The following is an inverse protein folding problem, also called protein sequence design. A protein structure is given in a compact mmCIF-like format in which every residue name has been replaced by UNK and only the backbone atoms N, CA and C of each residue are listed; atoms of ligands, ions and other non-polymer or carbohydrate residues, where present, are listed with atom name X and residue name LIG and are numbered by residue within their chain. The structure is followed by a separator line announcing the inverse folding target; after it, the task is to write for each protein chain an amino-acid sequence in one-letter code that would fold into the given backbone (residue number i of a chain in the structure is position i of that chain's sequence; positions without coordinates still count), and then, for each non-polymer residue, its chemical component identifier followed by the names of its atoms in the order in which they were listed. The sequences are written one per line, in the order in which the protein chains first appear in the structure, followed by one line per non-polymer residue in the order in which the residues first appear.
data_IF_317623458743
#
_entry.id   IF_317623458743
#
_cell.length_a   1.000
_cell.length_b   1.000
_cell.length_c   1.000
_cell.angle_alpha   90.00
_cell.angle_beta   90.00
_cell.angle_gamma   90.00
#
_symmetry.space_group_name_H-M   'P 1'
#
loop_
_entity.id
_entity.type
_entity.pdbx_description
1 polymer ?
#
# COMPACT_ATOMS: atom_id res chain seq x y z
N UNK A 1 64.10 -47.11 -40.87
CA UNK A 1 63.47 -45.35 -40.17
C UNK A 1 61.75 -45.11 -39.80
N UNK A 2 62.16 -45.61 -38.27
CA UNK A 2 60.46 -44.78 -37.68
C UNK A 2 59.40 -44.93 -38.58
N UNK A 3 58.04 -45.10 -37.93
CA UNK A 3 56.83 -45.35 -37.93
C UNK A 3 56.47 -43.95 -37.80
N UNK A 4 55.37 -43.13 -38.19
CA UNK A 4 54.19 -42.62 -36.89
C UNK A 4 52.65 -43.01 -37.97
N UNK A 5 51.97 -43.26 -37.41
CA UNK A 5 50.74 -43.12 -37.57
C UNK A 5 49.60 -42.07 -37.42
N UNK A 6 49.16 -41.67 -38.33
CA UNK A 6 48.53 -40.34 -37.81
C UNK A 6 46.94 -40.78 -37.16
N UNK A 7 46.98 -40.56 -35.98
CA UNK A 7 45.28 -40.80 -35.72
C UNK A 7 44.99 -39.30 -35.56
N UNK A 8 43.56 -39.62 -35.80
CA UNK A 8 42.65 -37.61 -35.80
C UNK A 8 42.28 -38.12 -34.25
N UNK A 9 42.79 -36.99 -33.65
CA UNK A 9 42.19 -36.81 -32.01
C UNK A 9 40.75 -35.48 -32.91
N UNK A 10 39.33 -35.94 -32.90
CA UNK A 10 38.47 -35.37 -32.96
C UNK A 10 38.46 -34.45 -31.39
N UNK A 11 38.49 -33.30 -31.41
CA UNK A 11 38.71 -32.32 -30.34
C UNK A 11 36.43 -31.83 -29.98
N UNK A 12 35.92 -32.89 -29.23
CA UNK A 12 34.84 -32.17 -28.95
C UNK A 12 34.21 -31.34 -28.64
N UNK A 13 34.20 -29.69 -28.66
CA UNK A 13 34.20 -28.73 -27.92
C UNK A 13 32.53 -29.15 -27.16
N UNK A 14 32.68 -29.43 -25.73
CA UNK A 14 31.65 -28.90 -25.61
C UNK A 14 31.00 -28.17 -24.90
N UNK A 15 30.11 -27.61 -25.44
CA UNK A 15 29.77 -26.41 -24.67
C UNK A 15 28.68 -26.50 -24.09
N UNK A 16 28.52 -26.60 -22.92
CA UNK A 16 28.27 -26.47 -21.79
C UNK A 16 27.30 -25.67 -21.64
N UNK A 17 26.00 -25.39 -22.28
CA UNK A 17 24.77 -24.41 -22.28
C UNK A 17 24.48 -24.48 -20.47
N UNK A 18 25.20 -23.52 -20.10
CA UNK A 18 24.65 -23.57 -18.44
C UNK A 18 22.75 -22.51 -18.94
N UNK A 19 21.88 -24.06 -18.83
CA UNK A 19 20.52 -23.39 -18.64
C UNK A 19 20.63 -22.32 -17.12
N UNK A 20 20.79 -21.29 -17.60
CA UNK A 20 20.05 -20.43 -16.45
C UNK A 20 18.76 -20.91 -15.79
N UNK A 21 18.51 -20.99 -14.55
CA UNK A 21 17.10 -21.45 -14.24
C UNK A 21 15.96 -20.49 -14.02
N UNK A 22 15.45 -20.71 -14.47
CA UNK A 22 13.91 -19.65 -14.78
C UNK A 22 13.65 -19.25 -13.50
N UNK A 23 14.37 -17.44 -13.63
CA UNK A 23 14.11 -16.71 -12.71
C UNK A 23 12.56 -16.53 -11.90
N UNK A 24 12.72 -17.16 -10.65
CA UNK A 24 11.21 -17.44 -10.46
C UNK A 24 10.48 -15.53 -9.87
N UNK A 25 9.58 -15.49 -11.44
CA UNK A 25 9.04 -14.52 -11.76
C UNK A 25 8.63 -13.96 -10.25
N UNK A 26 9.20 -13.21 -9.08
CA UNK A 26 8.33 -12.15 -8.17
C UNK A 26 6.92 -12.17 -8.64
N UNK A 27 5.97 -11.89 -8.06
CA UNK A 27 4.51 -11.25 -8.43
C UNK A 27 4.51 -10.31 -7.66
N UNK A 28 4.56 -9.17 -7.92
CA UNK A 28 4.44 -7.87 -7.14
C UNK A 28 3.49 -7.62 -6.51
N UNK A 29 3.04 -7.08 -5.25
CA UNK A 29 2.13 -6.68 -4.77
C UNK A 29 1.00 -5.87 -5.48
N UNK A 30 -0.44 -5.88 -5.22
CA UNK A 30 -1.09 -4.87 -6.47
C UNK A 30 -1.25 -4.27 -5.94
N UNK A 31 -0.58 -3.42 -4.52
CA UNK A 31 -0.60 -1.92 -4.40
C UNK A 31 0.85 -1.42 -4.78
N UNK A 32 1.45 -2.10 -5.11
CA UNK A 32 2.82 -1.37 -5.87
C UNK A 32 2.27 -1.26 -7.22
N UNK A 33 1.61 -1.77 -8.24
CA UNK A 33 1.64 -2.30 -9.45
C UNK A 33 1.26 -1.29 -10.13
N UNK A 34 0.43 -0.21 -9.81
CA UNK A 34 -0.53 1.08 -9.79
C UNK A 34 1.05 2.53 -10.84
N UNK A 35 2.11 2.40 -10.26
CA UNK A 35 3.10 3.02 -10.66
C UNK A 35 3.03 3.77 -10.05
N UNK A 36 2.09 4.18 -8.68
CA UNK A 36 1.85 5.84 -8.20
C UNK A 36 3.28 5.99 -7.20
N UNK A 37 2.54 7.11 -6.47
CA UNK A 37 3.69 7.62 -5.46
C UNK A 37 3.17 6.50 -4.02
N UNK A 38 4.69 6.36 -3.28
CA UNK A 38 4.51 5.10 -2.27
C UNK A 38 3.84 4.15 -3.29
N UNK A 39 3.54 3.97 -4.50
CA UNK A 39 2.95 2.80 -4.78
C UNK A 39 1.73 2.95 -5.37
N UNK A 40 0.53 3.13 -4.26
CA UNK A 40 -0.73 3.55 -4.71
C UNK A 40 -1.05 4.87 -4.40
N UNK A 41 -0.43 5.60 -3.93
CA UNK A 41 -0.64 7.13 -3.36
C UNK A 41 -1.27 8.03 -4.89
N UNK A 42 -2.75 8.56 -4.91
CA UNK A 42 -2.91 9.47 -5.88
C UNK A 42 -2.54 10.67 -5.02
N UNK A 43 -1.06 11.38 -5.80
CA UNK A 43 -0.71 13.22 -5.70
C UNK A 43 -1.61 14.15 -6.20
N UNK A 44 -1.95 15.15 -5.29
CA UNK A 44 -2.79 15.86 -6.32
C UNK A 44 -2.02 16.61 -7.10
N UNK A 45 -2.59 17.67 -8.02
CA UNK A 45 -1.54 18.44 -9.36
C UNK A 45 -1.05 19.43 -8.29
N UNK A 46 -1.58 20.18 -7.01
CA UNK A 46 -0.47 20.76 -6.45
C UNK A 46 -0.08 20.08 -5.31
N UNK A 47 0.90 19.81 -5.25
CA UNK A 47 1.67 19.27 -3.63
C UNK A 47 1.12 20.85 -2.26
N UNK A 48 0.12 20.66 -1.81
CA UNK A 48 0.09 21.47 -0.44
C UNK A 48 0.34 20.66 0.64
N UNK A 49 1.08 20.76 1.58
CA UNK A 49 1.77 19.74 2.42
C UNK A 49 0.58 19.78 3.24
N UNK A 50 0.78 18.73 4.07
CA UNK A 50 0.56 18.75 5.73
C UNK A 50 -1.28 17.91 5.98
N UNK A 51 -0.81 16.21 5.79
CA UNK A 51 -2.15 15.97 6.53
C UNK A 51 -2.50 16.47 8.19
N UNK A 52 -1.96 17.10 8.74
CA UNK A 52 -2.46 18.14 9.94
C UNK A 52 -2.94 18.81 9.63
N UNK A 53 -3.45 19.70 8.54
CA UNK A 53 -4.60 20.15 8.37
C UNK A 53 -5.61 19.85 8.25
N UNK A 54 -6.50 20.47 8.79
CA UNK A 54 -7.71 20.01 9.43
C UNK A 54 -8.53 20.07 8.12
N UNK A 55 -8.21 21.14 7.20
CA UNK A 55 -8.54 21.22 5.96
C UNK A 55 -9.39 19.84 5.02
N UNK A 56 -8.23 18.60 5.02
CA UNK A 56 -8.26 17.92 4.50
C UNK A 56 -8.92 16.62 5.12
N UNK A 57 -9.58 16.92 6.19
CA UNK A 57 -10.20 15.81 7.16
C UNK A 57 -11.93 15.98 6.31
N UNK A 58 -12.34 14.97 6.68
CA UNK A 58 -14.16 14.59 6.37
C UNK A 58 -14.78 14.99 7.44
N UNK A 59 -15.69 16.40 6.63
CA UNK A 59 -16.85 16.50 7.93
C UNK A 59 -17.57 15.65 8.32
N UNK A 60 -17.99 16.43 9.80
CA UNK A 60 -18.51 15.18 11.03
C UNK A 60 -17.72 13.91 10.87
N UNK A 61 -16.69 13.01 10.39
CA UNK A 61 -16.25 12.08 10.57
C UNK A 61 -16.51 11.19 9.02
N UNK A 62 -17.15 11.84 8.33
CA UNK A 62 -18.41 10.91 6.96
C UNK A 62 -17.33 11.14 6.00
N UNK A 63 -17.27 10.17 5.52
CA UNK A 63 -16.85 9.73 3.86
C UNK A 63 -18.02 9.45 3.17
N UNK A 64 -17.93 10.19 1.95
CA UNK A 64 -19.26 10.17 1.00
C UNK A 64 -18.48 9.46 0.21
N UNK A 65 -19.16 8.48 -0.68
CA UNK A 65 -19.21 7.98 -1.50
C UNK A 65 -19.97 7.31 -2.66
N UNK A 66 -19.25 7.12 -3.98
CA UNK A 66 -20.25 6.83 -5.03
C UNK A 66 -19.33 5.20 -5.60
N UNK A 67 -20.06 4.14 -5.75
CA UNK A 67 -19.76 2.78 -6.09
C UNK A 67 -19.90 2.63 -7.27
N UNK A 68 -18.87 2.31 -8.42
CA UNK A 68 -18.96 1.87 -9.65
C UNK A 68 -20.23 0.83 -9.62
N UNK A 69 -20.93 1.20 -10.53
CA UNK A 69 -22.45 -0.09 -10.56
C UNK A 69 -21.93 -1.20 -11.68
N UNK A 70 -20.76 -1.10 -11.85
CA UNK A 70 -20.11 -2.51 -12.36
C UNK A 70 -19.33 -3.87 -11.32
N UNK A 71 -19.42 -3.48 -10.19
CA UNK A 71 -19.21 -4.39 -8.73
C UNK A 71 -19.96 -5.34 -8.70
N UNK A 72 -19.97 -6.48 -8.79
CA UNK A 72 -20.29 -7.78 -8.67
C UNK A 72 -20.73 -7.78 -6.66
N UNK A 73 -21.90 -8.47 -6.91
CA UNK A 73 -22.62 -8.64 -5.42
C UNK A 73 -21.54 -8.98 -4.28
N UNK A 74 -20.77 -10.14 -4.81
CA UNK A 74 -19.43 -10.38 -3.50
C UNK A 74 -18.87 -9.25 -3.42
N UNK A 75 -17.79 -8.83 -4.44
CA UNK A 75 -17.52 -7.68 -4.44
C UNK A 75 -17.70 -6.14 -3.51
N UNK A 76 -19.24 -5.80 -3.68
CA UNK A 76 -19.66 -5.05 -2.96
C UNK A 76 -19.75 -5.42 -1.64
N UNK A 77 -20.06 -6.88 -1.11
CA UNK A 77 -20.03 -7.39 0.16
C UNK A 77 -18.76 -7.20 1.27
N UNK A 78 -17.80 -7.61 0.10
CA UNK A 78 -16.37 -7.28 0.87
C UNK A 78 -15.52 -6.12 1.52
N UNK A 79 -16.13 -5.05 -0.12
CA UNK A 79 -15.95 -3.71 0.22
C UNK A 79 -16.89 -3.16 1.67
N UNK A 80 -18.53 -3.35 1.45
CA UNK A 80 -19.17 -3.49 2.71
C UNK A 80 -18.31 -3.92 4.00
N UNK A 81 -17.78 -4.91 4.13
CA UNK A 81 -16.84 -5.88 4.99
C UNK A 81 -15.72 -5.11 5.67
N UNK A 82 -15.24 -4.54 4.54
CA UNK A 82 -13.60 -3.67 5.05
C UNK A 82 -14.16 -2.08 5.62
N UNK A 83 -15.32 -1.71 5.01
CA UNK A 83 -15.82 -0.93 5.80
C UNK A 83 -16.37 -0.48 7.04
N UNK A 84 -17.01 -2.18 7.30
CA UNK A 84 -17.85 -2.05 8.50
C UNK A 84 -16.90 -2.28 9.07
N UNK A 85 -15.56 -2.75 9.49
CA UNK A 85 -14.67 -2.77 10.42
C UNK A 85 -13.80 -1.97 11.25
N UNK A 86 -13.96 -0.42 10.15
CA UNK A 86 -13.76 1.16 10.49
C UNK A 86 -14.25 1.59 10.96
N UNK A 87 -15.78 1.45 10.76
CA UNK A 87 -17.27 1.94 11.41
C UNK A 87 -16.97 1.54 12.93
N UNK A 88 -16.88 -0.06 13.22
CA UNK A 88 -16.73 -0.52 14.05
C UNK A 88 -15.59 -0.29 15.64
N UNK A 89 -14.52 -0.09 14.65
CA UNK A 89 -13.29 0.17 15.71
C UNK A 89 -13.46 2.18 15.66
N UNK A 90 -14.34 2.84 15.11
CA UNK A 90 -13.69 4.23 14.97
C UNK A 90 -15.66 4.88 14.51
N UNK A 91 -15.18 6.47 15.42
CA UNK A 91 -16.26 7.07 14.74
C UNK A 91 -16.51 7.34 13.31
N UNK A 92 -16.26 6.83 12.56
CA UNK A 92 -16.11 7.25 11.20
C UNK A 92 -17.43 6.51 10.54
N UNK A 93 -17.77 7.25 9.51
CA UNK A 93 -19.14 7.27 8.91
C UNK A 93 -18.83 6.65 7.32
N UNK A 94 -19.88 6.26 6.64
CA UNK A 94 -19.92 5.83 5.24
C UNK A 94 -21.36 6.13 5.07
N UNK A 95 -21.34 7.62 3.70
CA UNK A 95 -22.88 7.11 3.31
C UNK A 95 -23.02 7.31 1.54
N UNK A 96 -23.51 7.10 1.11
CA UNK A 96 -23.97 6.86 -0.26
C UNK A 96 -23.77 8.72 -0.86
N UNK A 97 -23.42 9.11 -1.79
CA UNK A 97 -23.36 10.37 -2.63
C UNK A 97 -24.65 10.54 -2.88
N UNK A 98 -25.43 12.19 -2.48
CA UNK A 98 -26.42 12.83 -2.65
C UNK A 98 -26.27 13.81 -3.84
N UNK A 99 -27.33 14.09 -4.26
CA UNK A 99 -26.91 15.44 -5.49
C UNK A 99 -26.56 16.51 -5.13
N UNK A 100 -26.34 16.68 -4.00
CA UNK A 100 -25.64 18.36 -3.25
C UNK A 100 -24.22 18.19 -2.98
N UNK A 101 -23.91 16.55 -3.32
CA UNK A 101 -22.55 16.33 -2.42
C UNK A 101 -21.51 16.82 -3.12
N UNK A 102 -20.94 17.62 -3.05
CA UNK A 102 -19.49 17.98 -4.12
C UNK A 102 -18.09 17.18 -4.10
N UNK A 103 -17.81 17.32 -2.51
CA UNK A 103 -16.75 16.01 -1.63
C UNK A 103 -17.07 14.83 -1.46
N UNK A 104 -16.80 13.94 -2.51
CA UNK A 104 -17.08 12.21 -2.65
C UNK A 104 -16.06 11.20 -3.34
N UNK A 105 -15.64 10.22 -2.13
CA UNK A 105 -15.31 9.48 -3.17
C UNK A 105 -15.53 8.43 -4.57
N UNK A 106 -14.98 8.66 -5.34
CA UNK A 106 -15.78 7.96 -6.69
C UNK A 106 -14.50 6.47 -7.00
N UNK A 107 -15.55 5.23 -6.09
CA UNK A 107 -14.59 3.66 -5.89
C UNK A 107 -15.06 2.94 -7.13
N UNK A 108 -13.59 2.71 -7.80
CA UNK A 108 -13.84 2.35 -9.41
C UNK A 108 -13.35 0.72 -8.43
N UNK A 109 -14.36 0.30 -9.73
CA UNK A 109 -13.72 -1.63 -9.80
C UNK A 109 -12.50 -2.05 -10.54
N UNK A 110 -11.87 -0.69 -11.17
CA UNK A 110 -10.71 -1.12 -11.97
C UNK A 110 -10.88 -1.75 -13.18
N UNK A 111 -9.80 -2.30 -13.96
CA UNK A 111 -9.22 -3.28 -14.61
C UNK A 111 -8.43 -3.94 -14.29
N UNK A 112 -7.71 -5.19 -14.72
CA UNK A 112 -6.27 -5.66 -15.15
C UNK A 112 -5.65 -4.91 -15.31
N UNK A 113 -4.43 -4.82 -14.13
CA UNK A 113 -3.38 -4.09 -14.24
C UNK A 113 -3.12 -2.80 -13.55
N UNK A 114 -4.23 -2.28 -12.81
CA UNK A 114 -4.57 -0.76 -12.84
C UNK A 114 -4.09 -0.63 -10.98
N UNK A 115 -4.36 -1.91 -10.32
CA UNK A 115 -3.91 -2.27 -9.08
C UNK A 115 -4.71 -1.53 -8.08
N UNK A 116 -4.19 -1.18 -6.80
CA UNK A 116 -5.14 -0.36 -5.99
C UNK A 116 -4.76 0.83 -5.31
N UNK A 117 -5.51 1.73 -5.21
CA UNK A 117 -5.12 3.39 -5.16
C UNK A 117 -6.22 4.22 -3.93
N UNK A 118 -5.62 5.17 -3.54
CA UNK A 118 -6.42 5.97 -3.23
C UNK A 118 -5.70 7.53 -2.88
N UNK A 119 -6.53 8.46 -2.91
CA UNK A 119 -5.75 9.77 -2.52
C UNK A 119 -5.51 9.84 -0.60
N UNK A 120 -5.19 10.39 -0.05
CA UNK A 120 -4.77 10.94 1.37
C UNK A 120 -5.47 11.96 1.68
N UNK A 121 -6.33 11.55 2.21
CA UNK A 121 -7.68 12.94 2.89
C UNK A 121 -8.64 12.94 1.83
N UNK A 122 -9.63 14.05 2.53
CA UNK A 122 -10.12 14.93 1.80
C UNK A 122 -10.05 15.77 0.90
N UNK A 123 -9.69 15.52 -1.05
CA UNK A 123 -9.12 16.33 -1.42
C UNK A 123 -9.99 17.50 -2.25
N UNK A 124 -10.93 17.72 -1.60
CA UNK A 124 -12.30 18.34 -2.58
C UNK A 124 -12.92 17.91 -3.93
N UNK A 125 -13.95 17.80 -4.06
CA UNK A 125 -14.36 17.57 -5.65
C UNK A 125 -14.42 15.97 -5.69
N UNK A 126 -14.25 15.50 -6.95
CA UNK A 126 -14.59 14.11 -6.90
C UNK A 126 -13.34 13.54 -6.89
N UNK A 127 -12.86 12.89 -5.85
CA UNK A 127 -11.33 11.71 -5.88
C UNK A 127 -11.82 10.42 -6.15
N UNK A 128 -10.82 10.01 -6.75
CA UNK A 128 -10.95 8.31 -7.43
C UNK A 128 -9.95 7.72 -6.37
N UNK A 129 -10.83 6.40 -5.92
CA UNK A 129 -10.06 5.63 -5.37
C UNK A 129 -10.38 4.32 -6.67
N UNK A 130 -9.42 3.61 -6.58
CA UNK A 130 -8.92 2.01 -7.46
C UNK A 130 -9.21 1.01 -6.78
N UNK A 131 -10.35 -0.15 -6.41
CA UNK A 131 -10.40 -1.41 -5.80
C UNK A 131 -10.05 -1.85 -7.43
N UNK A 132 -9.07 -2.39 -8.00
CA UNK A 132 -9.31 -3.74 -9.14
C UNK A 132 -9.70 -4.59 -8.55
N UNK A 133 -10.66 -5.15 -9.06
CA UNK A 133 -11.70 -6.36 -8.89
C UNK A 133 -10.96 -7.63 -9.89
N UNK A 134 -11.15 -8.85 -9.44
CA UNK A 134 -11.12 -9.19 -7.96
C UNK A 134 -10.04 -9.20 -6.82
N UNK A 135 -8.65 -8.76 -7.39
CA UNK A 135 -6.90 -8.60 -6.84
C UNK A 135 -7.36 -7.76 -5.91
N UNK A 136 -7.77 -6.31 -5.82
CA UNK A 136 -8.03 -5.80 -4.37
C UNK A 136 -8.80 -6.24 -3.50
N UNK A 137 -10.19 -6.67 -4.10
CA UNK A 137 -11.54 -6.65 -3.22
C UNK A 137 -11.31 -8.01 -2.29
N UNK A 138 -10.76 -8.98 -2.65
CA UNK A 138 -10.35 -10.29 -2.17
C UNK A 138 -9.50 -10.12 -1.03
N UNK A 139 -8.79 -9.06 -0.97
CA UNK A 139 -7.75 -9.01 0.09
C UNK A 139 -8.56 -7.57 1.27
N UNK A 140 -9.05 -8.19 2.14
CA UNK A 140 -9.99 -7.45 3.11
C UNK A 140 -8.76 -6.31 3.65
N UNK A 141 -7.61 -6.66 4.30
CA UNK A 141 -6.92 -5.46 4.52
C UNK A 141 -6.74 -4.62 3.33
N UNK A 142 -6.42 -4.51 2.46
CA UNK A 142 -6.26 -3.54 0.95
C UNK A 142 -7.57 -2.81 0.88
N UNK A 143 -8.84 -3.03 1.37
CA UNK A 143 -9.95 -2.47 1.33
C UNK A 143 -9.85 -1.43 2.27
N UNK A 144 -9.52 -1.99 3.41
CA UNK A 144 -9.39 -1.18 4.58
C UNK A 144 -7.85 0.13 4.10
N UNK A 145 -7.00 -0.53 3.98
CA UNK A 145 -5.83 0.00 3.21
C UNK A 145 -6.61 1.75 2.67
N UNK A 146 -6.89 1.14 1.54
CA UNK A 146 -7.19 2.57 0.52
C UNK A 146 -8.12 2.96 1.35
N UNK A 147 -9.14 2.84 2.32
CA UNK A 147 -9.88 3.33 2.83
C UNK A 147 -9.51 4.10 3.70
N UNK A 148 -8.16 4.11 4.74
CA UNK A 148 -8.11 4.81 5.72
C UNK A 148 -6.75 5.69 4.83
N UNK A 149 -6.23 5.58 3.63
CA UNK A 149 -5.86 6.60 3.02
C UNK A 149 -6.77 7.89 2.68
N UNK A 150 -7.78 7.19 2.17
CA UNK A 150 -9.60 8.39 1.69
C UNK A 150 -9.72 9.11 3.09
N UNK A 151 -9.24 8.85 4.38
CA UNK A 151 -9.47 8.85 5.53
C UNK A 151 -8.46 10.11 6.13
N UNK A 152 -7.32 10.07 5.59
CA UNK A 152 -6.16 10.65 5.86
C UNK A 152 -5.15 10.13 6.74
N UNK A 153 -4.26 9.13 5.83
CA UNK A 153 -3.22 8.37 6.53
C UNK A 153 -2.50 8.35 5.64
N UNK A 154 -1.10 8.28 5.49
CA UNK A 154 0.06 7.76 5.09
C UNK A 154 0.15 6.95 4.94
N UNK A 155 1.16 5.76 4.62
CA UNK A 155 1.88 4.52 5.11
C UNK A 155 2.75 4.87 6.61
N UNK A 156 3.09 3.81 7.42
CA UNK A 156 3.29 3.61 8.16
C UNK A 156 4.97 4.04 8.40
N UNK A 157 5.70 3.28 7.07
CA UNK A 157 6.91 3.22 7.26
C UNK A 157 7.91 4.18 6.86
N UNK A 158 6.55 5.39 6.28
CA UNK A 158 7.02 6.97 6.21
C UNK A 158 7.89 8.29 7.05
N UNK A 159 6.44 7.27 8.37
CA UNK A 159 7.12 8.03 9.66
C UNK A 159 8.33 8.61 9.79
N UNK A 160 8.32 9.64 10.66
CA UNK A 160 9.54 10.95 10.66
C UNK A 160 10.27 9.86 11.57
N UNK A 161 10.08 8.99 12.78
CA UNK A 161 10.66 7.89 13.21
C UNK A 161 11.01 6.87 13.24
N UNK A 162 10.82 6.61 11.64
CA UNK A 162 10.85 5.39 11.59
C UNK A 162 12.31 4.44 11.31
N UNK A 163 13.42 4.99 11.55
CA UNK A 163 14.36 4.73 11.31
C UNK A 163 14.34 4.56 12.93
N UNK A 164 13.92 4.51 13.84
CA UNK A 164 14.28 4.10 14.97
C UNK A 164 13.81 2.16 15.27
N UNK A 165 12.83 2.06 14.44
CA UNK A 165 12.18 0.87 14.58
C UNK A 165 12.55 0.01 13.27
N UNK A 166 13.67 0.19 11.95
CA UNK A 166 13.38 -0.09 10.75
C UNK A 166 14.55 0.17 10.29
N UNK A 167 15.30 -0.48 9.27
CA UNK A 167 16.71 -0.77 9.00
C UNK A 167 15.85 -0.85 7.36
N UNK A 168 16.22 0.14 6.46
CA UNK A 168 16.13 0.33 5.17
C UNK A 168 16.92 -0.30 4.32
N UNK A 169 17.36 -1.29 3.54
CA UNK A 169 18.08 -1.98 2.68
C UNK A 169 18.38 -1.38 1.32
N UNK A 170 18.69 -0.27 1.17
CA UNK A 170 18.45 0.33 0.03
C UNK A 170 18.79 -0.25 -1.45
N UNK A 171 19.71 -0.90 -1.29
CA UNK A 171 20.77 -1.95 -2.13
C UNK A 171 19.63 -3.12 -3.05
N UNK A 172 18.63 -2.84 -1.86
CA UNK A 172 17.44 -4.26 -2.43
C UNK A 172 16.30 -3.63 -2.92
N UNK A 173 16.33 -2.45 -2.79
CA UNK A 173 15.57 -1.52 -3.61
C UNK A 173 14.91 -1.41 -5.23
N UNK A 174 13.95 -1.76 -5.98
CA UNK A 174 14.22 -1.97 -7.10
C UNK A 174 14.90 -0.29 -7.91
N UNK A 175 15.80 -0.52 -8.75
CA UNK A 175 15.98 1.34 -9.29
C UNK A 175 15.11 1.85 -9.54
N UNK A 176 15.32 3.34 -9.41
CA UNK A 176 13.93 4.45 -9.50
C UNK A 176 12.75 4.53 -8.21
N UNK A 177 12.70 3.13 -7.38
CA UNK A 177 11.57 3.05 -6.66
C UNK A 177 12.06 3.44 -5.18
N UNK A 178 13.04 4.00 -5.10
CA UNK A 178 13.60 4.65 -3.33
C UNK A 178 13.05 5.41 -3.02
N UNK A 179 12.69 6.85 -3.75
CA UNK A 179 11.59 7.41 -3.60
C UNK A 179 10.39 6.92 -2.57
N UNK A 180 9.91 5.71 -2.78
CA UNK A 180 8.67 5.53 -1.91
C UNK A 180 9.30 4.94 -0.79
N UNK A 181 10.07 5.06 -0.03
CA UNK A 181 10.87 4.40 1.14
C UNK A 181 11.47 6.36 1.63
N UNK A 182 10.93 7.33 1.46
CA UNK A 182 11.47 8.48 1.80
C UNK A 182 10.37 9.04 3.18
N UNK A 183 11.12 9.13 3.76
CA UNK A 183 10.17 10.10 5.29
C UNK A 183 9.42 11.09 4.87
N UNK A 184 8.46 11.04 5.88
CA UNK A 184 7.86 12.81 5.89
C UNK A 184 8.63 13.43 6.67
N UNK A 185 8.55 14.50 6.51
CA UNK A 185 9.04 15.65 7.51
C UNK A 185 7.83 15.70 8.61
N UNK A 186 8.24 16.06 10.16
CA UNK A 186 7.11 15.85 11.45
C UNK A 186 6.13 17.03 11.33
N UNK A 187 6.42 18.00 10.48
CA UNK A 187 5.50 19.01 9.92
C UNK A 187 4.06 18.45 8.79
N UNK A 188 4.34 17.43 8.54
CA UNK A 188 3.91 16.95 7.48
C UNK A 188 2.74 15.74 7.97
N UNK A 189 3.27 14.63 8.39
CA UNK A 189 2.78 13.98 9.21
C UNK A 189 3.06 13.50 10.29
N UNK A 190 1.68 13.85 11.36
CA UNK A 190 1.65 13.80 12.67
C UNK A 190 1.78 12.23 13.04
N UNK A 191 2.27 11.68 14.08
CA UNK A 191 2.54 10.41 14.77
C UNK A 191 1.17 10.40 15.47
N UNK A 192 0.55 11.13 15.74
CA UNK A 192 -0.56 11.69 17.07
C UNK A 192 -0.03 11.11 18.37
N UNK A 193 1.47 11.08 18.96
CA UNK A 193 1.75 10.00 19.90
C UNK A 193 1.75 9.17 20.10
N UNK A 194 1.49 8.29 19.01
CA UNK A 194 1.33 6.49 19.30
C UNK A 194 2.65 6.14 18.84
N UNK A 195 2.93 4.88 19.54
CA UNK A 195 3.89 4.23 19.16
C UNK A 195 4.22 3.67 17.75
N UNK A 196 4.95 3.22 17.40
CA UNK A 196 5.41 2.51 16.10
C UNK A 196 4.83 1.18 15.90
N UNK A 197 3.90 1.00 14.68
CA UNK A 197 2.81 -0.15 14.47
C UNK A 197 3.52 -1.44 13.51
N UNK A 198 4.16 -1.69 13.44
CA UNK A 198 4.70 -2.93 12.53
C UNK A 198 3.39 -3.81 12.23
N UNK A 199 2.59 -3.85 13.25
CA UNK A 199 1.03 -4.57 12.53
C UNK A 199 0.14 -3.48 11.77
N UNK A 200 0.86 -2.18 11.84
CA UNK A 200 -0.38 -1.59 11.13
C UNK A 200 -0.77 -1.99 9.33
N UNK A 201 -2.11 -1.82 8.92
CA UNK A 201 -2.41 -2.23 7.94
C UNK A 201 -1.85 -1.26 6.84
N UNK A 202 -1.16 -0.11 7.12
CA UNK A 202 -0.95 0.80 6.00
C UNK A 202 0.41 0.33 6.10
N UNK A 203 1.69 -0.43 6.64
CA UNK A 203 2.88 -0.96 6.44
C UNK A 203 3.09 -1.59 5.20
N UNK A 204 4.02 -1.46 4.74
CA UNK A 204 4.85 -1.91 3.98
C UNK A 204 5.60 -3.54 3.82
N UNK A 205 4.93 -4.55 3.16
CA UNK A 205 5.38 -5.64 3.28
C UNK A 205 7.41 -5.61 3.48
N UNK A 206 8.12 -6.50 4.43
CA UNK A 206 9.29 -6.76 4.27
C UNK A 206 9.99 -6.44 2.92
N UNK A 207 9.40 -6.79 1.84
CA UNK A 207 9.76 -6.97 0.18
C UNK A 207 9.22 -5.79 -0.47
N UNK A 208 8.46 -4.88 0.10
CA UNK A 208 8.09 -3.78 -0.77
C UNK A 208 9.16 -3.37 -1.75
N UNK A 209 8.76 -3.26 -3.00
CA UNK A 209 9.49 -2.70 -4.10
C UNK A 209 10.98 -3.51 -4.01
N UNK A 210 11.31 -4.75 -3.86
CA UNK A 210 12.33 -5.34 -4.08
C UNK A 210 12.96 -6.20 -5.48
N UNK A 211 13.91 -5.93 -5.60
CA UNK A 211 14.72 -6.03 -6.96
C UNK A 211 14.55 -7.36 -7.21
N UNK A 212 15.10 -8.20 -6.24
CA UNK A 212 14.87 -9.71 -5.92
C UNK A 212 14.48 -10.69 -5.11
N UNK A 213 13.27 -10.39 -4.47
CA UNK A 213 12.58 -11.04 -3.42
C UNK A 213 13.50 -10.91 -2.45
N UNK A 214 14.51 -10.18 -1.86
CA UNK A 214 14.92 -10.05 -0.45
C UNK A 214 13.96 -9.01 0.26
N UNK A 215 14.54 -8.87 1.83
CA UNK A 215 13.58 -7.63 2.16
C UNK A 215 14.38 -6.67 2.37
N UNK A 216 13.35 -5.66 2.10
CA UNK A 216 13.64 -4.17 1.76
C UNK A 216 13.51 -3.04 3.19
N UNK A 217 12.65 -4.08 3.70
CA UNK A 217 12.41 -3.29 5.42
C UNK A 217 13.07 -4.44 6.53
N UNK A 218 13.74 -4.55 7.16
CA UNK A 218 14.09 -5.32 8.24
C UNK A 218 13.57 -4.47 9.59
N UNK A 219 12.79 -4.96 10.60
CA UNK A 219 12.40 -4.52 11.55
C UNK A 219 14.07 -4.83 12.80
N UNK A 220 13.77 -3.85 13.31
CA UNK A 220 15.62 -3.91 14.38
C UNK A 220 15.00 -4.92 15.63
N UNK A 221 14.20 -4.83 15.97
CA UNK A 221 13.56 -6.01 16.65
C UNK A 221 13.49 -7.63 16.03
N UNK A 222 14.36 -8.37 16.50
CA UNK A 222 14.08 -9.52 15.99
C UNK A 222 12.94 -10.66 15.69
N UNK A 223 12.62 -11.09 15.28
CA UNK A 223 11.18 -12.27 14.53
C UNK A 223 10.39 -11.17 14.48
N UNK A 224 9.97 -9.91 14.71
CA UNK A 224 8.43 -9.35 14.29
C UNK A 224 8.44 -9.26 13.01
N UNK A 225 6.97 -9.30 12.53
CA UNK A 225 6.62 -9.36 11.17
C UNK A 225 5.84 -7.66 10.77
N UNK A 226 5.95 -7.17 9.59
CA UNK A 226 5.48 -6.61 8.58
C UNK A 226 4.48 -6.57 7.74
N UNK A 227 3.63 -5.74 6.89
CA UNK A 227 2.86 -5.77 6.11
C UNK A 227 1.55 -6.82 5.68
N UNK A 228 1.05 -6.91 7.22
CA UNK A 228 -0.33 -7.72 7.05
C UNK A 228 -1.43 -6.92 6.32
N UNK A 229 -2.40 -7.71 5.61
CA UNK A 229 -3.10 -7.12 4.98
C UNK A 229 -4.52 -8.06 6.10
N UNK A 230 -4.74 -8.32 6.61
CA UNK A 230 -5.58 -9.32 7.39
C UNK A 230 -6.78 -8.18 8.14
N UNK A 231 -6.56 -7.28 8.76
CA UNK A 231 -7.39 -6.47 9.83
C UNK A 231 -7.23 -4.90 9.99
N UNK A 232 -7.36 -3.95 10.00
CA UNK A 232 -7.31 -2.45 10.75
C UNK A 232 -6.45 -2.69 12.18
N UNK A 233 -5.43 -2.18 12.79
CA UNK A 233 -4.66 -2.53 13.72
C UNK A 233 -5.41 -2.04 15.30
N UNK A 234 -5.16 -2.25 16.22
CA UNK A 234 -5.72 -1.11 17.58
C UNK A 234 -4.27 0.03 17.14
N UNK A 235 -3.75 0.36 16.87
CA UNK A 235 -3.02 1.77 16.99
C UNK A 235 -3.81 2.21 15.65
N UNK A 236 -4.11 1.66 14.49
CA UNK A 236 -4.78 2.52 13.56
C UNK A 236 -6.13 3.09 13.57
N UNK A 237 -7.04 1.77 14.63
CA UNK A 237 -7.54 2.71 15.03
C UNK A 237 -7.98 3.64 15.76
N UNK A 238 -7.05 3.88 16.52
CA UNK A 238 -6.71 4.60 18.03
C UNK A 238 -6.08 5.72 17.21
N UNK A 239 -5.37 5.96 16.10
CA UNK A 239 -4.88 7.17 15.73
C UNK A 239 -6.28 7.90 14.98
N UNK A 240 -7.16 6.83 13.98
CA UNK A 240 -7.89 7.56 13.72
C UNK A 240 -8.89 8.13 14.42
N UNK A 241 -9.24 7.36 15.93
CA UNK A 241 -9.90 8.18 16.83
C UNK A 241 -9.53 9.34 17.30
N UNK A 242 -8.54 9.48 17.50
CA UNK A 242 -7.20 10.65 17.76
C UNK A 242 -7.84 11.60 16.66
N UNK A 243 -7.71 11.48 15.58
CA UNK A 243 -7.39 12.58 14.27
C UNK A 243 -9.27 13.06 14.15
N UNK A 244 -10.16 12.42 14.24
CA UNK A 244 -11.46 12.76 14.21
C UNK A 244 -12.01 12.86 15.65
N UNK A 245 -11.43 13.27 16.94
CA UNK A 245 -12.06 13.50 17.80
C UNK A 245 -12.74 12.53 18.66
N UNK A 246 -13.24 10.98 18.42
CA UNK A 246 -14.48 10.42 18.34
C UNK A 246 -14.91 10.10 19.94
N UNK A 247 -16.25 10.24 20.18
CA UNK A 247 -16.41 9.97 21.76
C UNK A 247 -15.64 8.99 22.56
N UNK A 248 -15.90 9.16 23.49
CA UNK A 248 -15.09 8.62 24.32
C UNK A 248 -15.55 6.44 24.57
N UNK A 249 -16.63 6.36 23.93
CA UNK A 249 -17.27 4.99 23.96
C UNK A 249 -17.13 4.32 22.98
N UNK A 250 -16.35 3.60 22.27
CA UNK A 250 -15.77 3.00 21.28
C UNK A 250 -14.34 1.57 21.93
#
# INVERSE_FOLDING_TARGET
MQFVKTLAILLACVCSILNAAPQQKWVRDIEETPGLFEGDIILPPSIENGLIDEVYRWPNATVVYELDPTFMVDELAKIYAGWAEITNTTCIKFRPKGPSDTNYVMVRRGAEGTGCSSSVGMRGGQQGMNLEAPSCTNRHGTIIHEMLHAIGFYHEQSRPDRDDYLTVVWDKIEPGKEHNFNKYPEDTVTTLGAPYDYGSVLHYSARGFSIDGNDTLVPKIPGVTIGQRLQISQLDAGKVRLMYNCPDEW
#
